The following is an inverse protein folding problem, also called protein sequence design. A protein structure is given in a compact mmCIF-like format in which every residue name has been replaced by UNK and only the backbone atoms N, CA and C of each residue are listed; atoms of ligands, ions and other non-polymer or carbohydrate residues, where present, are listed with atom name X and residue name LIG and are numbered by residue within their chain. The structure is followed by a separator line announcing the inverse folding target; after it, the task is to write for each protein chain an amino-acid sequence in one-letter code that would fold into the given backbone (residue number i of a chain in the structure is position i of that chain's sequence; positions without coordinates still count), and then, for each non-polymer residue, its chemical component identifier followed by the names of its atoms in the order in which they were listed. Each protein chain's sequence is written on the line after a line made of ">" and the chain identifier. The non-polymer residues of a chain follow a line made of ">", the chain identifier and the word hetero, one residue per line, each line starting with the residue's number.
data_IF_723642718358
#
_entry.id   IF_723642718358
#
_cell.length_a   1.000
_cell.length_b   1.000
_cell.length_c   1.000
_cell.angle_alpha   90.00
_cell.angle_beta   90.00
_cell.angle_gamma   90.00
#
_symmetry.space_group_name_H-M   'P 1'
#
loop_
_entity.id
_entity.type
_entity.pdbx_description
1 polymer ?
#
# COMPACT_ATOMS: atom_id res chain seq x y z
N UNK A 1 -13.22 6.18 -1.87
CA UNK A 1 -13.49 5.42 -0.26
C UNK A 1 -12.49 5.72 0.93
N UNK A 2 -13.18 5.66 1.97
CA UNK A 2 -12.77 6.05 3.21
C UNK A 2 -13.30 4.76 3.74
N UNK A 3 -12.83 4.06 4.99
CA UNK A 3 -13.36 3.24 5.83
C UNK A 3 -12.77 3.78 7.48
N UNK A 4 -13.37 3.99 8.25
CA UNK A 4 -13.35 4.48 9.84
C UNK A 4 -12.21 3.06 10.52
N UNK A 5 -12.06 1.90 10.43
CA UNK A 5 -11.42 1.15 11.15
C UNK A 5 -10.93 0.01 9.24
N UNK A 6 -11.56 -1.00 9.35
CA UNK A 6 -10.64 -2.00 8.03
C UNK A 6 -11.37 -1.93 6.92
N UNK A 7 -10.69 -1.63 5.57
CA UNK A 7 -11.10 -1.97 3.96
C UNK A 7 -10.74 -3.34 3.56
N UNK A 8 -11.41 -4.04 3.62
CA UNK A 8 -11.45 -5.97 3.28
C UNK A 8 -12.20 -6.15 1.75
N UNK A 9 -11.58 -7.13 0.92
CA UNK A 9 -11.48 -7.13 -0.24
C UNK A 9 -10.90 -8.99 -0.67
N UNK A 10 -12.35 -9.95 -0.72
CA UNK A 10 -11.22 -11.01 -1.11
C UNK A 10 -10.81 -10.96 -2.09
N UNK A 11 -10.59 -10.21 -3.38
CA UNK A 11 -10.12 -9.94 -4.96
C UNK A 11 -9.91 -8.49 -4.82
N UNK A 12 -9.92 -7.54 -5.58
CA UNK A 12 -9.66 -6.00 -5.80
C UNK A 12 -10.33 -5.09 -4.76
N UNK A 13 -9.62 -4.22 -4.47
CA UNK A 13 -10.21 -3.06 -3.87
C UNK A 13 -9.45 -1.81 -5.44
N UNK A 14 -10.08 -1.00 -5.57
CA UNK A 14 -9.82 -0.16 -7.12
C UNK A 14 -10.69 1.05 -6.31
N UNK A 15 -9.81 2.18 -6.61
CA UNK A 15 -10.71 3.49 -6.46
C UNK A 15 -9.90 4.76 -7.32
N UNK A 16 -10.73 5.42 -8.06
CA UNK A 16 -10.30 6.51 -8.89
C UNK A 16 -9.62 7.65 -8.35
N UNK A 17 -9.54 7.90 -7.12
CA UNK A 17 -8.94 8.87 -6.19
C UNK A 17 -8.36 8.02 -5.31
N UNK A 18 -8.97 8.14 -3.85
CA UNK A 18 -8.23 7.35 -2.62
C UNK A 18 -8.58 6.79 -1.94
N UNK A 19 -7.66 5.27 -1.30
CA UNK A 19 -8.36 4.00 -0.48
C UNK A 19 -7.71 4.77 0.50
N UNK A 20 -8.70 4.87 1.99
CA UNK A 20 -8.04 5.20 2.97
C UNK A 20 -9.06 4.31 4.20
N UNK A 21 -8.17 3.59 5.11
CA UNK A 21 -8.43 2.29 6.11
C UNK A 21 -7.83 3.38 7.27
N UNK A 22 -8.84 3.98 8.64
CA UNK A 22 -8.04 4.02 9.52
C UNK A 22 -7.01 3.09 10.49
N UNK A 23 -7.31 1.59 10.35
CA UNK A 23 -6.72 0.35 10.52
C UNK A 23 -5.22 -0.13 9.27
N UNK A 24 -6.46 -1.24 8.51
CA UNK A 24 -6.08 -2.09 8.09
C UNK A 24 -6.71 -1.82 6.48
N UNK A 25 -5.63 -2.01 5.40
CA UNK A 25 -6.32 -2.55 4.03
C UNK A 25 -5.76 -3.44 3.78
N UNK A 26 -6.62 -4.33 2.94
CA UNK A 26 -6.47 -5.74 2.61
C UNK A 26 -6.92 -6.23 1.45
N UNK A 27 -6.54 -6.38 0.11
CA UNK A 27 -7.05 -6.90 -1.07
C UNK A 27 -6.33 -8.51 -1.29
N UNK A 28 -7.15 -9.39 -1.35
CA UNK A 28 -6.28 -10.65 -2.02
C UNK A 28 -5.43 -10.38 -3.34
N UNK A 29 -5.71 -9.85 -4.12
CA UNK A 29 -5.11 -9.78 -5.36
C UNK A 29 -4.67 -8.13 -5.54
N UNK A 30 -5.54 -6.95 -6.02
CA UNK A 30 -4.91 -5.85 -6.11
C UNK A 30 -5.24 -4.96 -4.93
N UNK A 31 -4.59 -3.80 -4.96
CA UNK A 31 -4.61 -2.43 -4.67
C UNK A 31 -4.67 -1.27 -5.17
N UNK A 32 -5.36 -0.71 -5.57
CA UNK A 32 -5.65 0.25 -6.55
C UNK A 32 -5.90 1.52 -6.46
N UNK A 33 -4.65 2.94 -6.23
CA UNK A 33 -5.88 4.23 -6.18
C UNK A 33 -5.20 4.93 -7.46
N UNK A 34 -5.86 5.83 -7.46
CA UNK A 34 -5.36 6.84 -8.70
C UNK A 34 -4.67 8.05 -8.14
N UNK A 35 -4.74 7.95 -6.34
CA UNK A 35 -4.07 9.18 -6.16
C UNK A 35 -3.39 8.22 -4.96
N UNK A 36 -4.18 8.12 -3.84
CA UNK A 36 -3.20 7.86 -2.03
C UNK A 36 -4.35 6.51 -1.85
N UNK A 37 -2.87 5.92 -1.56
CA UNK A 37 -3.10 4.55 -0.76
C UNK A 37 -2.68 4.71 0.80
N UNK A 38 -3.59 5.14 2.04
CA UNK A 38 -3.03 4.93 3.36
C UNK A 38 -3.96 3.87 4.28
N UNK A 39 -2.85 3.56 4.72
CA UNK A 39 -3.61 2.32 6.07
C UNK A 39 -2.86 2.76 7.32
N UNK A 40 -3.53 3.34 8.30
CA UNK A 40 -3.13 3.41 10.03
C UNK A 40 -2.13 3.00 10.09
N UNK A 41 -2.53 1.13 10.08
CA UNK A 41 -1.99 0.06 10.38
C UNK A 41 -0.67 -0.63 9.41
N UNK A 42 -1.52 -1.29 8.64
CA UNK A 42 -0.90 -2.57 8.04
C UNK A 42 -1.78 -2.06 6.53
N UNK A 43 -1.29 -2.22 5.46
CA UNK A 43 -1.07 -2.24 4.11
C UNK A 43 -1.17 -3.58 3.49
N UNK A 44 -2.08 -4.64 2.92
CA UNK A 44 -1.31 -5.75 2.37
C UNK A 44 -2.62 -5.75 0.72
N UNK A 45 -1.48 -6.42 -0.06
CA UNK A 45 -1.91 -6.92 -1.18
C UNK A 45 -1.75 -8.22 -1.74
N UNK A 46 -2.05 -9.61 -2.15
CA UNK A 46 -1.19 -10.47 -2.80
C UNK A 46 -0.36 -10.33 -3.91
N UNK A 47 -0.81 -8.95 -4.89
CA UNK A 47 -0.40 -9.17 -6.12
C UNK A 47 0.18 -7.58 -6.61
N UNK A 48 -0.19 -7.34 -6.50
CA UNK A 48 -0.33 -5.90 -6.80
C UNK A 48 -0.56 -4.62 -5.86
N UNK A 49 0.28 -3.75 -5.79
CA UNK A 49 0.15 -2.41 -4.75
C UNK A 49 0.33 -1.56 -5.80
N UNK A 50 -0.44 -0.50 -5.80
CA UNK A 50 -0.27 0.51 -6.76
C UNK A 50 -1.14 2.03 -6.71
N UNK A 51 -0.40 2.88 -6.33
CA UNK A 51 -0.98 4.40 -6.24
C UNK A 51 -0.03 5.26 -6.80
N UNK A 52 -1.06 5.96 -7.01
CA UNK A 52 -1.01 7.33 -8.42
C UNK A 52 -0.22 8.31 -7.95
N UNK A 53 -0.36 8.79 -6.40
CA UNK A 53 0.85 9.89 -5.61
C UNK A 53 0.97 9.21 -4.78
N UNK A 54 0.57 8.94 -3.65
CA UNK A 54 1.52 8.32 -2.00
C UNK A 54 1.05 6.89 -1.77
N UNK A 55 1.82 6.27 -1.17
CA UNK A 55 1.64 5.29 -0.87
C UNK A 55 2.19 5.49 0.53
N UNK A 56 0.94 4.65 1.70
CA UNK A 56 1.27 5.21 3.29
C UNK A 56 0.67 4.08 4.04
N UNK A 57 1.46 3.38 4.86
CA UNK A 57 1.44 2.67 5.99
C UNK A 57 2.43 3.16 6.76
N UNK A 58 1.05 2.55 8.14
CA UNK A 58 1.31 3.41 9.87
C UNK A 58 2.83 2.32 10.07
N UNK A 59 2.55 0.74 10.05
CA UNK A 59 3.13 -0.27 10.62
C UNK A 59 4.29 -1.21 9.38
N UNK A 60 3.31 -1.26 8.71
CA UNK A 60 3.64 -2.89 7.88
C UNK A 60 3.23 -2.65 6.44
N UNK A 61 3.98 -2.54 5.31
CA UNK A 61 3.56 -2.74 3.76
C UNK A 61 3.84 -4.30 3.47
N UNK A 62 2.93 -5.13 2.74
CA UNK A 62 3.51 -6.11 2.37
C UNK A 62 2.41 -6.31 0.60
N UNK A 63 3.38 -6.59 -0.14
CA UNK A 63 2.87 -7.02 -1.48
C UNK A 63 3.16 -7.87 -1.97
N UNK A 64 2.37 -8.93 -2.55
CA UNK A 64 3.28 -10.18 -3.23
C UNK A 64 4.24 -10.42 -4.15
N UNK A 65 3.87 -9.41 -5.37
CA UNK A 65 4.98 -8.97 -5.85
C UNK A 65 5.54 -7.39 -6.53
N UNK A 66 4.27 -6.86 -6.95
CA UNK A 66 4.58 -5.44 -7.21
C UNK A 66 4.43 -4.31 -6.94
N UNK A 67 5.27 -3.57 -6.12
CA UNK A 67 4.78 -2.11 -5.48
C UNK A 67 4.92 -0.84 -6.47
N UNK A 68 4.02 0.03 -6.97
CA UNK A 68 4.74 1.25 -7.39
C UNK A 68 3.66 2.15 -6.99
N UNK A 69 4.52 3.30 -6.45
CA UNK A 69 4.04 4.53 -6.43
C UNK A 69 4.60 5.51 -7.17
N UNK A 70 4.05 6.82 -7.86
CA UNK A 70 4.99 7.53 -8.54
C UNK A 70 5.48 8.38 -7.70
N UNK A 71 5.21 9.02 -6.79
CA UNK A 71 5.58 10.26 -5.57
C UNK A 71 6.41 9.77 -4.41
N UNK A 72 5.38 9.58 -3.43
CA UNK A 72 6.02 8.93 -2.11
C UNK A 72 5.83 7.38 -1.87
N UNK A 73 6.95 6.74 -1.01
CA UNK A 73 6.37 5.53 -0.26
C UNK A 73 6.82 5.55 0.97
N UNK A 74 5.99 5.82 2.18
CA UNK A 74 6.04 5.97 3.22
C UNK A 74 5.69 5.07 4.24
N UNK A 75 6.43 3.76 4.58
CA UNK A 75 6.18 2.57 5.45
C UNK A 75 6.75 3.05 7.45
N UNK A 76 6.55 3.17 8.08
CA UNK A 76 6.52 3.12 9.81
C UNK A 76 7.51 1.81 10.15
N UNK A 77 7.33 1.20 9.58
CA UNK A 77 8.19 -0.02 10.35
C UNK A 77 8.97 -1.39 9.25
N UNK A 78 8.18 -1.74 8.63
CA UNK A 78 8.56 -2.72 7.47
C UNK A 78 7.73 -2.82 6.10
N UNK A 79 8.91 -2.64 5.06
CA UNK A 79 8.15 -3.00 3.60
C UNK A 79 8.69 -4.27 3.23
N UNK A 80 7.79 -4.97 3.06
CA UNK A 80 8.16 -6.30 2.00
C UNK A 80 7.55 -6.54 0.96
N UNK A 81 8.20 -6.72 0.02
CA UNK A 81 7.97 -6.73 -1.82
C UNK A 81 8.58 -8.00 -2.37
N UNK A 82 7.83 -8.97 -2.78
CA UNK A 82 8.19 -10.48 -3.25
C UNK A 82 9.17 -9.98 -4.56
N UNK A 83 8.61 -9.54 -5.41
CA UNK A 83 9.58 -9.20 -7.05
C UNK A 83 9.99 -7.38 -7.13
N UNK A 84 9.44 -6.74 -7.09
CA UNK A 84 9.73 -5.07 -7.35
C UNK A 84 9.09 -4.40 -6.68
N UNK A 85 9.89 -3.18 -6.39
CA UNK A 85 9.11 -2.25 -5.52
C UNK A 85 10.03 -1.01 -6.90
N UNK A 86 9.32 -0.21 -7.17
CA UNK A 86 8.91 1.09 -7.73
C UNK A 86 8.64 2.46 -7.19
N UNK A 87 9.46 3.52 -7.11
CA UNK A 87 8.98 4.59 -6.37
C UNK A 87 9.50 5.66 -7.44
N UNK A 88 9.23 6.41 -8.00
CA UNK A 88 10.16 7.65 -9.06
C UNK A 88 10.61 8.47 -8.34
N UNK A 89 10.26 8.99 -6.70
CA UNK A 89 10.67 10.66 -6.49
C UNK A 89 11.86 9.90 -4.68
N UNK A 90 10.62 9.58 -3.95
CA UNK A 90 11.14 9.31 -2.43
C UNK A 90 10.72 7.91 -1.68
N UNK A 91 11.41 7.38 -1.13
CA UNK A 91 11.06 6.31 -0.25
C UNK A 91 11.61 6.60 1.12
N UNK A 92 10.72 6.53 1.76
CA UNK A 92 10.86 6.48 3.18
C UNK A 92 10.43 5.00 3.93
N UNK A 93 11.31 4.60 4.11
CA UNK A 93 11.03 2.88 5.13
C UNK A 93 11.60 3.07 6.35
N UNK A 94 11.29 2.39 7.43
CA UNK A 94 11.35 1.64 8.51
C UNK A 94 12.17 0.95 8.60
N UNK A 95 12.57 0.43 10.04
CA UNK A 95 13.75 -0.63 10.71
C UNK A 95 14.26 -1.45 9.64
N UNK A 96 13.26 -2.11 8.54
CA UNK A 96 13.85 -2.77 7.81
C UNK A 96 13.08 -3.10 6.77
N UNK A 97 13.81 -3.90 5.24
CA UNK A 97 13.00 -4.24 3.98
C UNK A 97 13.55 -5.49 3.67
N UNK A 98 12.49 -6.46 3.35
CA UNK A 98 12.46 -7.73 3.16
C UNK A 98 12.27 -7.71 1.14
N UNK A 99 13.10 -8.48 0.65
CA UNK A 99 12.62 -8.80 -0.07
C UNK A 99 12.11 -10.49 -0.35
#
# INVERSE_FOLDING_TARGET
>A
LRAGWDLRAGWDLRAGWDLRAGWDLRAGWDLRAGWDLRAGRHLRAGRHLRAGRHLRAGRHLRTGWHLRTRWHLRTGWHLRTGWHLRTRWHRRTGWQILR
#
